data_IF_821678055502
#
_entry.id   IF_821678055502
#
_cell.length_a   1.000
_cell.length_b   1.000
_cell.length_c   1.000
_cell.angle_alpha   90.00
_cell.angle_beta   90.00
_cell.angle_gamma   90.00
#
_symmetry.space_group_name_H-M   'P 1'
#
loop_
_entity.id
_entity.type
_entity.pdbx_description
1 polymer ?
#
# COMPACT_ATOMS: atom_id res chain seq x y z
N UNK A 1 -5.36 18.90 18.13
CA UNK A 1 -5.16 17.37 16.97
C UNK A 1 -3.89 17.74 16.15
N UNK A 2 -2.99 16.57 16.20
CA UNK A 2 -1.52 16.96 15.74
C UNK A 2 -1.50 16.43 14.50
N UNK A 3 -1.44 17.42 13.33
CA UNK A 3 -1.43 16.92 11.73
C UNK A 3 -0.39 15.98 11.47
N UNK A 4 -0.14 14.54 11.29
CA UNK A 4 0.75 14.17 10.43
C UNK A 4 1.51 15.30 8.98
N UNK A 5 2.23 15.16 8.60
CA UNK A 5 2.84 15.84 7.33
C UNK A 5 2.72 14.90 6.17
N UNK A 6 2.36 14.71 5.66
CA UNK A 6 2.48 14.06 4.09
C UNK A 6 3.75 13.39 3.79
N UNK A 7 4.21 12.06 3.68
CA UNK A 7 5.25 11.18 3.60
C UNK A 7 5.75 12.40 1.86
N UNK A 8 7.14 12.26 2.42
CA UNK A 8 8.32 12.60 1.69
C UNK A 8 8.52 11.35 0.28
N UNK A 9 9.23 11.78 -0.74
CA UNK A 9 9.30 10.86 -1.84
C UNK A 9 10.65 10.00 -1.16
N UNK A 10 11.72 10.38 -0.39
CA UNK A 10 12.63 9.74 0.16
C UNK A 10 11.93 8.52 1.31
N UNK A 11 10.82 9.02 1.89
CA UNK A 11 10.22 8.25 2.76
C UNK A 11 9.48 6.72 1.99
N UNK A 12 8.89 7.36 1.22
CA UNK A 12 7.98 6.58 0.40
C UNK A 12 9.37 5.42 -0.71
N UNK A 13 10.60 5.84 -0.87
CA UNK A 13 11.62 5.18 -1.11
C UNK A 13 11.81 3.93 -0.51
N UNK A 14 11.82 4.41 1.26
CA UNK A 14 12.75 3.89 2.15
C UNK A 14 11.69 2.17 2.38
N UNK A 15 10.23 2.70 2.33
CA UNK A 15 9.02 2.05 2.70
C UNK A 15 9.39 0.88 1.06
N UNK A 16 9.23 1.40 0.24
CA UNK A 16 9.10 0.69 -0.96
C UNK A 16 10.77 -0.54 -1.39
N UNK A 17 11.62 0.13 -0.72
CA UNK A 17 12.70 -0.75 -0.24
C UNK A 17 12.59 -1.55 0.24
N UNK A 18 12.30 -1.58 1.89
CA UNK A 18 11.88 -2.66 2.65
C UNK A 18 10.96 -3.45 1.99
N UNK A 19 9.83 -2.99 1.67
CA UNK A 19 9.18 -4.15 0.98
C UNK A 19 9.88 -4.98 -0.07
N UNK A 20 10.73 -4.37 -0.69
CA UNK A 20 11.52 -5.65 -1.80
C UNK A 20 12.48 -5.99 -1.99
N UNK A 21 13.28 -5.82 -0.91
CA UNK A 21 14.38 -6.25 -0.98
C UNK A 21 14.66 -6.99 1.21
N UNK A 22 13.45 -7.08 1.27
CA UNK A 22 13.23 -7.67 2.60
C UNK A 22 13.30 -9.22 2.37
N UNK A 23 12.32 -9.37 1.38
CA UNK A 23 12.18 -10.78 0.86
C UNK A 23 12.52 -11.96 -0.66
N UNK A 24 13.62 -11.31 -1.14
CA UNK A 24 14.11 -11.70 -2.47
C UNK A 24 15.40 -11.62 -2.95
N UNK A 25 15.92 -12.60 -3.23
CA UNK A 25 17.68 -12.60 -3.70
C UNK A 25 17.43 -11.78 -5.22
N UNK A 26 16.32 -11.21 -6.13
CA UNK A 26 16.25 -10.70 -6.93
C UNK A 26 15.83 -9.32 -6.89
N UNK A 27 17.17 -8.66 -7.34
CA UNK A 27 17.19 -7.38 -7.33
C UNK A 27 16.14 -6.55 -8.03
N UNK A 28 15.19 -6.71 -8.22
CA UNK A 28 14.21 -6.69 -8.75
C UNK A 28 13.47 -5.31 -8.65
N UNK A 29 13.59 -3.91 -8.81
CA UNK A 29 12.82 -2.64 -8.84
C UNK A 29 11.18 -2.75 -8.50
N UNK A 30 10.60 -3.58 -8.36
CA UNK A 30 9.54 -4.37 -8.32
C UNK A 30 8.94 -4.65 -7.36
N UNK A 31 7.78 -4.64 -6.29
CA UNK A 31 6.87 -4.99 -5.29
C UNK A 31 6.01 -5.93 -5.85
N UNK A 32 6.57 -7.33 -5.92
CA UNK A 32 5.72 -7.94 -6.28
C UNK A 32 4.65 -9.26 -5.17
N UNK A 33 4.37 -9.82 -5.77
CA UNK A 33 3.26 -11.03 -5.21
C UNK A 33 3.96 -11.52 -3.97
N UNK A 34 5.08 -11.84 -4.06
CA UNK A 34 5.64 -13.19 -3.57
C UNK A 34 6.14 -11.88 -2.39
N UNK A 35 6.67 -10.56 -2.33
CA UNK A 35 6.41 -10.00 -1.59
C UNK A 35 6.08 -9.66 -0.27
N UNK A 36 4.62 -9.00 -1.05
CA UNK A 36 3.57 -9.05 -0.32
C UNK A 36 3.08 -10.11 0.42
N UNK A 37 2.86 -11.37 -0.20
CA UNK A 37 2.90 -12.70 0.49
C UNK A 37 3.22 -13.25 1.62
N UNK A 38 5.18 -13.27 1.70
CA UNK A 38 5.65 -12.93 2.79
C UNK A 38 5.65 -12.09 4.22
N UNK A 39 5.53 -10.90 3.74
CA UNK A 39 4.70 -9.69 4.54
C UNK A 39 3.68 -10.12 5.29
N UNK A 40 2.75 -10.52 4.70
CA UNK A 40 1.20 -10.86 5.22
C UNK A 40 1.23 -11.74 6.26
N UNK A 41 1.99 -12.82 5.86
CA UNK A 41 2.15 -13.75 6.70
C UNK A 41 3.51 -13.38 7.79
N UNK A 42 4.28 -12.58 7.55
CA UNK A 42 5.71 -12.59 8.86
C UNK A 42 4.50 -11.89 9.80
N UNK A 43 3.92 -10.54 9.16
CA UNK A 43 3.41 -9.37 10.08
C UNK A 43 2.46 -10.03 10.81
N UNK A 44 0.88 -10.33 10.31
CA UNK A 44 -0.28 -10.70 10.30
C UNK A 44 -0.58 -12.24 10.60
N UNK A 45 0.20 -13.37 9.88
CA UNK A 45 0.11 -14.07 10.52
C UNK A 45 -1.02 -15.09 9.45
N UNK A 46 -1.44 -14.57 7.99
CA UNK A 46 -2.51 -14.56 7.53
C UNK A 46 -1.92 -14.41 5.82
N UNK A 47 -2.57 -15.93 5.92
CA UNK A 47 -1.63 -16.15 4.40
C UNK A 47 -3.11 -16.32 3.25
N UNK A 48 -2.80 -15.26 2.86
CA UNK A 48 -3.38 -14.62 1.21
C UNK A 48 -3.11 -15.71 0.11
N UNK A 49 -3.87 -15.74 -0.93
CA UNK A 49 -3.94 -16.73 -2.08
C UNK A 49 -3.38 -15.17 -3.02
N UNK A 50 -2.57 -16.14 -3.88
CA UNK A 50 -1.88 -15.09 -4.90
C UNK A 50 -2.62 -14.45 -6.13
N UNK A 51 -4.00 -15.07 -6.00
CA UNK A 51 -4.98 -14.22 -6.29
C UNK A 51 -5.40 -12.91 -6.05
N UNK A 52 -5.46 -13.34 -4.92
CA UNK A 52 -6.02 -12.15 -3.88
C UNK A 52 -5.20 -10.72 -3.65
N UNK A 53 -3.50 -11.31 -3.61
CA UNK A 53 -2.52 -10.29 -3.68
C UNK A 53 -2.41 -9.39 -5.43
N UNK A 54 -2.64 -10.43 -6.17
CA UNK A 54 -2.62 -9.80 -7.08
C UNK A 54 -3.82 -9.02 -7.87
N UNK A 55 -4.56 -9.02 -7.19
CA UNK A 55 -6.08 -8.28 -6.80
C UNK A 55 -5.60 -7.23 -6.31
N UNK A 56 -5.18 -7.14 -5.08
CA UNK A 56 -4.48 -5.86 -4.30
C UNK A 56 -3.26 -5.02 -5.29
N UNK A 57 -2.36 -5.96 -6.44
CA UNK A 57 -1.60 -5.62 -6.84
C UNK A 57 -2.34 -4.70 -8.02
N UNK A 58 -3.04 -4.85 -8.75
CA UNK A 58 -3.99 -4.60 -9.87
C UNK A 58 -4.47 -3.72 -9.28
N UNK A 59 -5.42 -3.25 -8.23
CA UNK A 59 -6.11 -2.32 -7.55
C UNK A 59 -5.23 -1.14 -7.26
N UNK A 60 -3.43 -1.44 -6.88
CA UNK A 60 -2.38 -0.15 -6.63
C UNK A 60 -2.41 0.42 -8.34
N UNK A 61 -1.95 -0.21 -8.89
CA UNK A 61 -2.05 0.01 -10.57
C UNK A 61 -3.42 1.08 -11.25
N UNK A 62 -4.44 0.55 -11.03
CA UNK A 62 -4.85 1.78 -11.26
C UNK A 62 -5.62 2.52 -10.64
N UNK A 63 -4.81 2.59 -9.33
CA UNK A 63 -5.14 3.58 -8.39
C UNK A 63 -4.50 4.60 -8.99
N UNK A 64 -3.11 4.33 -8.86
CA UNK A 64 -1.98 5.05 -9.36
C UNK A 64 -2.17 6.01 -10.67
N UNK A 65 -3.04 5.62 -11.44
CA UNK A 65 -3.46 6.27 -12.59
C UNK A 65 -4.76 7.13 -12.19
N UNK A 66 -5.32 6.92 -11.33
CA UNK A 66 -6.15 7.92 -10.63
C UNK A 66 -6.16 9.30 -10.40
N UNK A 67 -7.02 9.33 -10.91
CA UNK A 67 -7.20 11.27 -10.37
C UNK A 67 -8.21 11.52 -9.94
N UNK A 68 -7.52 11.05 -7.88
CA UNK A 68 -8.72 11.32 -6.93
C UNK A 68 -9.09 13.38 -6.62
N UNK A 69 -10.08 12.89 -7.04
CA UNK A 69 -10.68 14.03 -6.75
C UNK A 69 -11.71 14.39 -5.60
N UNK A 70 -10.93 15.19 -4.93
CA UNK A 70 -11.46 15.17 -3.00
C UNK A 70 -12.89 15.28 -3.77
N UNK A 71 -14.21 14.37 -3.15
CA UNK A 71 -15.47 14.72 -2.84
C UNK A 71 -15.47 15.91 -2.10
N UNK A 72 -15.53 17.21 -2.91
CA UNK A 72 -16.75 18.08 -2.54
C UNK A 72 -17.82 17.93 -2.15
N UNK A 73 -18.18 17.31 -1.11
CA UNK A 73 -19.76 17.46 -0.79
C UNK A 73 -20.74 19.13 -0.67
N UNK A 74 -20.77 19.33 -1.72
CA UNK A 74 -22.11 19.92 -2.10
C UNK A 74 -23.09 18.91 -1.79
N UNK A 75 -24.35 19.72 -1.35
CA UNK A 75 -25.43 18.77 -0.66
C UNK A 75 -26.22 17.98 -1.86
N UNK A 76 -27.39 17.43 -1.81
CA UNK A 76 -27.77 16.33 -2.60
C UNK A 76 -28.63 17.35 -3.88
N UNK A 77 -27.85 16.82 -4.96
CA UNK A 77 -28.99 17.09 -6.39
C UNK A 77 -28.61 15.82 -7.06
N UNK A 78 -29.58 14.89 -7.02
CA UNK A 78 -29.93 13.66 -7.73
C UNK A 78 -30.06 13.66 -9.19
N UNK A 79 -28.86 13.23 -9.82
CA UNK A 79 -28.90 13.00 -11.28
C UNK A 79 -28.28 11.09 -11.09
N UNK A 80 -29.25 10.43 -11.29
CA UNK A 80 -29.07 8.95 -12.30
C UNK A 80 -27.80 8.38 -12.84
N UNK A 81 -27.64 7.41 -12.16
CA UNK A 81 -26.45 5.91 -12.53
C UNK A 81 -26.39 6.25 -14.37
N UNK A 82 -25.28 6.25 -14.95
CA UNK A 82 -24.92 6.36 -16.04
C UNK A 82 -24.21 4.89 -15.90
N UNK A 83 -24.21 4.07 -16.48
CA UNK A 83 -23.48 3.08 -16.48
C UNK A 83 -23.39 3.01 -18.13
N UNK A 84 -22.19 3.72 -18.74
CA UNK A 84 -21.93 3.41 -20.39
C UNK A 84 -21.66 1.93 -20.89
N UNK A 85 -22.80 1.64 -21.09
CA UNK A 85 -22.76 0.48 -22.30
C UNK A 85 -22.22 1.04 -23.09
N UNK A 86 -21.36 0.38 -23.87
CA UNK A 86 -21.05 0.60 -25.06
C UNK A 86 -22.15 0.31 -26.46
N UNK A 87 -21.93 1.16 -27.53
CA UNK A 87 -22.65 1.43 -28.22
C UNK A 87 -22.72 0.55 -29.80
N UNK A 88 -23.89 0.13 -29.85
CA UNK A 88 -24.34 -0.48 -30.69
C UNK A 88 -24.78 0.20 -31.86
N UNK A 89 -23.48 0.76 -32.78
CA UNK A 89 -23.98 1.28 -33.79
C UNK A 89 -24.57 0.01 -34.72
N UNK A 90 -25.77 0.37 -35.92
CA UNK A 90 -26.24 -0.94 -36.50
C UNK A 90 -25.81 0.18 -37.96
N UNK A 91 -25.82 -1.21 -38.53
CA UNK A 91 -25.81 -0.99 -40.60
C UNK A 91 -24.30 -1.04 -41.32
N UNK A 92 -24.23 -2.34 -41.70
CA UNK A 92 -23.35 -2.15 -43.05
C UNK A 92 -23.41 -3.57 -44.01
N UNK A 93 -23.85 -3.74 -44.87
CA UNK A 93 -24.32 -5.06 -45.56
C UNK A 93 -22.54 -5.23 -46.19
N UNK A 94 -22.65 -6.47 -46.26
CA UNK A 94 -21.26 -6.75 -46.89
C UNK A 94 -20.39 -8.37 -46.71
N UNK A 95 -20.21 -9.00 -47.64
CA UNK A 95 -19.73 -10.45 -47.71
C UNK A 95 -18.29 -10.64 -47.13
N UNK A 96 -18.11 -12.32 -46.92
CA UNK A 96 -17.18 -12.82 -46.76
C UNK A 96 -16.01 -12.25 -45.86
N UNK A 97 -15.14 -13.24 -44.97
CA UNK A 97 -14.02 -13.97 -44.89
C UNK A 97 -13.55 -14.84 -43.74
N UNK A 98 -12.84 -15.42 -43.79
CA UNK A 98 -12.50 -16.57 -42.71
C UNK A 98 -11.54 -15.81 -41.65
N UNK A 99 -11.38 -16.03 -40.46
CA UNK A 99 -10.05 -16.51 -39.94
C UNK A 99 -9.79 -15.26 -39.35
N UNK A 100 -10.62 -14.77 -37.67
CA UNK A 100 -9.74 -13.94 -36.82
C UNK A 100 -9.14 -15.12 -35.93
N UNK A 101 -8.00 -14.90 -36.04
CA UNK A 101 -6.40 -15.87 -34.39
C UNK A 101 -6.71 -14.64 -33.78
N UNK A 102 -7.32 -14.94 -32.26
CA UNK A 102 -6.86 -14.49 -30.83
C UNK A 102 -5.56 -14.72 -31.03
N UNK A 103 -4.98 -13.64 -31.33
CA UNK A 103 -3.50 -13.53 -30.88
C UNK A 103 -3.68 -12.32 -29.86
N UNK A 104 -3.73 -13.42 -28.81
CA UNK A 104 -3.55 -12.56 -27.30
C UNK A 104 -1.85 -12.58 -27.60
N UNK A 105 -1.57 -11.43 -27.73
CA UNK A 105 -0.28 -10.84 -27.62
C UNK A 105 -0.05 -11.07 -25.86
N UNK A 106 1.05 -11.52 -25.61
CA UNK A 106 1.10 -11.12 -24.31
C UNK A 106 1.83 -9.61 -23.70
N UNK A 107 0.87 -8.85 -24.01
CA UNK A 107 0.91 -7.89 -23.14
C UNK A 107 2.61 -7.97 -22.02
N UNK A 108 3.24 -7.27 -21.82
CA UNK A 108 4.26 -8.29 -20.34
C UNK A 108 3.92 -7.29 -19.78
N UNK A 109 3.00 -7.88 -18.49
CA UNK A 109 2.54 -8.00 -17.32
C UNK A 109 4.01 -7.62 -16.49
N UNK A 110 4.35 -6.71 -16.33
CA UNK A 110 4.97 -6.17 -14.90
C UNK A 110 4.89 -6.72 -13.93
N UNK A 111 5.24 -8.23 -13.63
CA UNK A 111 4.44 -9.11 -12.18
C UNK A 111 4.93 -8.01 -11.03
N UNK A 112 4.71 -6.95 -11.00
CA UNK A 112 4.81 -6.09 -9.62
C UNK A 112 4.62 -4.63 -9.85
N UNK A 113 5.04 -3.62 -8.66
CA UNK A 113 4.63 -2.44 -9.10
C UNK A 113 5.60 -2.00 -8.55
N UNK A 114 6.05 -0.52 -9.99
CA UNK A 114 7.31 -0.08 -9.54
C UNK A 114 7.35 1.05 -8.76
N UNK A 115 8.30 1.76 -8.12
CA UNK A 115 8.42 2.93 -7.30
C UNK A 115 7.35 3.64 -7.96
N UNK A 116 7.24 4.30 -8.67
CA UNK A 116 6.30 5.24 -9.42
C UNK A 116 4.88 4.92 -9.36
N UNK A 117 4.64 3.88 -9.42
CA UNK A 117 3.18 3.19 -9.24
C UNK A 117 3.18 3.26 -8.21
N UNK A 118 4.10 2.35 -7.27
CA UNK A 118 3.55 2.51 -5.75
C UNK A 118 3.55 3.87 -4.91
N UNK A 119 4.10 4.80 -5.80
CA UNK A 119 4.40 6.30 -4.51
C UNK A 119 2.77 6.71 -4.88
N UNK A 120 2.42 6.91 -6.21
CA UNK A 120 1.33 7.27 -6.36
C UNK A 120 0.04 6.58 -5.99
N UNK A 121 0.15 5.78 -6.12
CA UNK A 121 -1.32 4.60 -5.47
C UNK A 121 -1.05 4.98 -4.00
N UNK A 122 0.14 4.85 -2.87
CA UNK A 122 -0.04 4.98 -1.52
C UNK A 122 -0.36 6.85 -1.33
N UNK A 123 0.24 7.77 -2.34
CA UNK A 123 -0.33 9.18 -2.01
C UNK A 123 -1.85 9.48 -2.64
N UNK A 124 -2.95 8.48 -3.20
CA UNK A 124 -3.58 8.30 -3.91
C UNK A 124 -4.69 8.09 -2.69
N UNK A 125 -3.85 6.49 -2.07
CA UNK A 125 -4.75 6.44 -0.68
C UNK A 125 -5.05 7.02 0.74
N UNK A 126 -3.56 8.30 1.17
CA UNK A 126 -3.37 9.29 1.79
C UNK A 126 -4.36 10.21 1.27
N UNK A 127 -5.50 10.58 0.25
CA UNK A 127 -5.59 11.83 -0.10
C UNK A 127 -7.06 10.84 0.23
N UNK A 128 -7.43 10.06 0.75
CA UNK A 128 -8.81 9.51 1.29
C UNK A 128 -8.95 9.16 2.75
N UNK A 129 -7.69 8.31 3.24
CA UNK A 129 -7.48 8.03 4.60
C UNK A 129 -6.51 8.73 5.10
N UNK A 130 -6.78 9.31 6.28
CA UNK A 130 -5.85 9.92 7.01
C UNK A 130 -4.71 9.47 7.40
N UNK A 131 -3.34 9.89 7.33
CA UNK A 131 -2.36 8.90 8.08
C UNK A 131 -2.47 8.39 9.58
N UNK A 132 -3.02 9.51 10.25
CA UNK A 132 -3.73 9.00 11.63
C UNK A 132 -4.21 7.83 11.96
N UNK A 133 -5.14 7.78 10.54
CA UNK A 133 -5.99 6.36 11.51
C UNK A 133 -5.08 5.31 10.61
N UNK A 134 -4.51 5.43 9.66
CA UNK A 134 -3.65 3.95 8.91
C UNK A 134 -2.46 3.83 10.64
N UNK A 135 -2.02 4.75 11.34
CA UNK A 135 -0.87 5.04 11.98
C UNK A 135 -1.72 4.23 13.38
N UNK A 136 -3.28 4.42 13.37
CA UNK A 136 -3.59 3.53 14.13
C UNK A 136 -4.03 2.44 14.16
N UNK A 137 -4.14 1.92 13.44
CA UNK A 137 -4.65 0.26 12.69
C UNK A 137 -3.01 -0.78 12.98
N UNK A 138 -2.17 0.25 13.00
CA UNK A 138 -0.43 -0.31 13.04
C UNK A 138 -0.18 -0.40 14.61
N UNK A 139 -0.60 0.53 15.21
CA UNK A 139 -0.39 0.32 17.11
C UNK A 139 -0.72 -0.13 17.15
N UNK A 140 -2.24 -0.16 16.86
CA UNK A 140 -3.48 -1.19 17.57
C UNK A 140 -2.84 -3.16 17.47
N UNK A 141 -2.16 -3.10 16.11
CA UNK A 141 -1.92 -4.19 16.15
C UNK A 141 -0.22 -4.61 17.01
N UNK A 142 0.70 -3.49 16.93
CA UNK A 142 1.81 -3.47 17.48
C UNK A 142 1.58 -3.57 19.43
N UNK A 143 0.57 -3.18 19.85
CA UNK A 143 0.35 -3.33 21.19
C UNK A 143 -0.77 -4.84 21.13
N UNK A 144 -1.00 -5.29 20.74
CA UNK A 144 -1.87 -6.83 20.53
C UNK A 144 -2.65 -6.60 21.57
N UNK A 145 -3.62 -5.26 21.44
CA UNK A 145 -4.62 -4.74 22.54
C UNK A 145 -4.39 -4.29 23.68
N UNK A 146 -2.98 -4.14 24.08
CA UNK A 146 -2.42 -3.67 25.60
C UNK A 146 -2.81 -2.34 25.58
N UNK A 147 -3.43 -1.44 24.68
CA UNK A 147 -3.29 0.32 24.58
C UNK A 147 -2.17 0.87 24.76
N UNK A 148 -0.99 0.27 24.90
CA UNK A 148 0.35 0.75 25.06
C UNK A 148 1.33 -0.55 23.93
N UNK A 149 2.08 0.27 23.75
CA UNK A 149 3.81 -0.56 23.28
C UNK A 149 4.97 -0.46 23.91
N UNK A 150 5.86 -1.29 24.35
CA UNK A 150 6.93 -1.44 24.40
C UNK A 150 7.59 -1.27 23.34
N UNK A 151 9.18 -0.89 24.16
CA UNK A 151 10.61 -0.65 22.70
C UNK A 151 10.42 -2.56 22.50
N UNK A 152 10.50 -3.45 23.30
CA UNK A 152 10.19 -5.13 22.62
C UNK A 152 9.25 -5.12 21.49
N UNK A 153 8.23 -4.57 22.06
CA UNK A 153 6.97 -4.89 20.83
C UNK A 153 7.55 -4.00 19.10
N UNK A 154 8.07 -2.82 19.76
CA UNK A 154 8.60 -2.14 18.41
C UNK A 154 9.67 -3.25 17.58
N UNK A 155 10.66 -3.19 18.13
CA UNK A 155 11.86 -4.75 18.03
C UNK A 155 11.14 -5.56 17.16
N UNK A 156 10.11 -6.72 17.97
CA UNK A 156 9.55 -7.95 17.49
C UNK A 156 8.75 -7.61 16.11
N UNK A 157 7.80 -6.37 16.16
CA UNK A 157 7.67 -5.85 14.82
C UNK A 157 8.55 -5.69 13.85
N UNK A 158 9.38 -4.83 13.87
CA UNK A 158 10.39 -4.84 13.35
C UNK A 158 11.53 -5.90 12.54
N UNK A 159 11.43 -6.81 13.27
CA UNK A 159 11.96 -8.37 12.88
C UNK A 159 10.99 -8.74 11.81
N UNK A 160 9.57 -8.64 12.43
CA UNK A 160 8.17 -9.36 11.37
C UNK A 160 8.27 -8.46 10.45
N UNK A 161 8.55 -7.25 9.96
CA UNK A 161 8.84 -6.77 8.76
C UNK A 161 10.04 -7.02 8.10
N UNK A 162 10.80 -7.82 8.73
CA UNK A 162 12.12 -8.38 8.11
C UNK A 162 13.52 -6.58 7.96
N UNK A 163 13.11 -5.98 8.57
CA UNK A 163 14.02 -4.59 8.86
C UNK A 163 15.07 -5.06 10.05
N UNK A 164 16.50 -5.02 9.80
CA UNK A 164 17.23 -5.18 10.19
C UNK A 164 17.74 -3.88 11.05
N UNK A 165 17.59 -3.43 12.64
CA UNK A 165 18.08 -2.54 13.09
C UNK A 165 19.60 -2.68 13.51
N UNK A 166 20.45 -2.00 13.14
CA UNK A 166 21.87 -1.82 13.81
C UNK A 166 22.00 -1.99 15.30
N UNK A 167 22.93 -1.80 16.11
CA UNK A 167 22.83 -1.87 17.81
C UNK A 167 22.71 -0.26 17.84
N UNK A 168 23.37 0.42 17.45
CA UNK A 168 22.99 1.79 17.23
C UNK A 168 21.43 2.78 16.96
N UNK A 169 21.09 1.75 15.90
CA UNK A 169 19.60 1.96 15.76
C UNK A 169 18.54 1.74 16.82
N UNK A 170 19.04 0.79 17.51
CA UNK A 170 18.59 0.03 18.97
C UNK A 170 18.72 0.69 20.38
N UNK A 171 19.76 1.41 20.14
CA UNK A 171 20.07 2.41 21.30
C UNK A 171 19.16 3.74 21.45
N UNK A 172 19.19 4.09 19.99
CA UNK A 172 18.54 5.50 19.95
C UNK A 172 16.82 5.14 20.02
N UNK A 173 16.46 3.93 19.36
CA UNK A 173 15.32 3.66 20.10
C UNK A 173 14.77 3.81 21.19
N UNK A 174 15.92 2.81 21.71
CA UNK A 174 15.52 2.50 23.09
C UNK A 174 15.68 4.19 24.23
N UNK A 175 16.37 5.38 23.73
CA UNK A 175 16.50 6.63 24.55
C UNK A 175 15.37 7.23 24.24
N UNK A 176 14.54 7.30 23.07
CA UNK A 176 13.21 8.02 23.03
C UNK A 176 12.03 7.55 22.92
N UNK A 177 12.15 5.83 23.64
CA UNK A 177 11.02 5.28 23.73
C UNK A 177 10.80 5.75 25.64
N UNK A 178 9.92 5.81 26.25
CA UNK A 178 9.51 5.32 27.32
C UNK A 178 9.19 4.22 27.73
N UNK A 179 9.01 3.15 28.84
CA UNK A 179 8.78 2.25 29.03
C UNK A 179 7.61 1.58 28.67
N UNK A 180 6.47 2.56 28.68
CA UNK A 180 4.80 2.07 27.55
C UNK A 180 4.54 3.39 27.08
N UNK A 181 4.17 3.36 25.75
CA UNK A 181 3.94 4.15 24.78
C UNK A 181 2.36 4.14 24.27
N UNK A 182 1.36 5.16 24.43
CA UNK A 182 0.27 5.37 24.20
C UNK A 182 0.33 5.85 22.75
N UNK A 183 -0.88 5.45 22.34
CA UNK A 183 -0.89 6.03 20.40
C UNK A 183 -0.76 7.92 20.41
N UNK A 184 -1.01 8.56 21.59
CA UNK A 184 -0.50 10.08 21.30
C UNK A 184 0.64 10.10 21.27
N UNK A 185 1.65 9.25 22.31
CA UNK A 185 3.45 9.43 22.69
C UNK A 185 3.66 8.78 21.05
N UNK A 186 3.44 7.57 20.50
CA UNK A 186 3.90 6.98 19.86
C UNK A 186 3.61 8.34 17.95
N UNK A 187 2.83 8.65 18.24
CA UNK A 187 2.24 9.76 17.12
C UNK A 187 3.72 11.25 17.44
N UNK A 188 3.65 11.40 18.55
CA UNK A 188 4.94 12.29 18.78
C UNK A 188 6.47 11.64 19.05
N UNK A 189 6.47 10.62 19.02
CA UNK A 189 7.68 10.47 18.04
C UNK A 189 8.42 10.02 17.06
N UNK A 190 6.97 9.58 15.83
CA UNK A 190 7.26 9.64 14.42
C UNK A 190 6.95 11.36 14.05
N UNK A 191 6.71 12.17 14.60
CA UNK A 191 6.72 13.58 14.32
C UNK A 191 7.78 13.87 14.77
N UNK A 192 8.56 14.11 15.44
CA UNK A 192 9.91 14.51 15.87
C UNK A 192 11.14 13.73 15.73
N UNK A 193 10.84 12.85 14.38
CA UNK A 193 11.83 12.34 13.45
C UNK A 193 11.96 13.05 12.17
#
# INVERSE_FOLDING_TARGET
MVYLRTLRNSELMYIFKTLTYGNSLNYENLLTCDNLLNLFNNIYNINYTHEEINFTINYLKELSNSHVTPVTVTGPTATTNNFTTSNIGTKGKGANSMGMKCTSGPSTVTEGLDFITFSNSINNILKINSLEILLKNIFDNISNNKNYITIDDIINFTLKCNIKLSEDSKLKLTSRFSTNINFNQFIQIIINT
#
